data_IF_218567677783
#
_entry.id   IF_218567677783
#
_cell.length_a   1.000
_cell.length_b   1.000
_cell.length_c   1.000
_cell.angle_alpha   90.00
_cell.angle_beta   90.00
_cell.angle_gamma   90.00
#
_symmetry.space_group_name_H-M   'P 1'
#
loop_
_entity.id
_entity.type
_entity.pdbx_description
1 polymer ?
#
# COMPACT_ATOMS: atom_id res chain seq x y z
N UNK A 1 3.47 -1.70 20.20
CA UNK A 1 3.80 -0.76 18.82
C UNK A 1 4.80 -1.61 18.55
N UNK A 2 4.73 -3.16 17.43
CA UNK A 2 5.45 -3.85 16.95
C UNK A 2 6.05 -3.13 15.69
N UNK A 3 7.13 -2.58 16.03
CA UNK A 3 7.94 -1.89 14.89
C UNK A 3 8.45 -3.09 13.96
N UNK A 4 8.40 -3.38 12.52
CA UNK A 4 8.76 -4.24 12.12
C UNK A 4 10.01 -3.72 11.47
N UNK A 5 11.50 -4.75 10.80
CA UNK A 5 12.70 -4.00 10.86
C UNK A 5 12.21 -3.81 9.31
N UNK A 6 11.29 -3.65 8.29
CA UNK A 6 10.91 -3.26 7.08
C UNK A 6 10.24 -1.95 7.65
N UNK A 7 9.97 -1.47 8.33
CA UNK A 7 10.02 0.29 8.16
C UNK A 7 11.33 0.73 8.70
N UNK A 8 12.36 0.19 9.19
CA UNK A 8 14.15 0.86 9.30
C UNK A 8 14.59 1.12 7.68
N UNK A 9 13.46 0.29 6.93
CA UNK A 9 14.15 0.05 5.44
C UNK A 9 13.41 1.04 4.70
N UNK A 10 12.61 1.79 4.97
CA UNK A 10 11.70 3.00 4.35
C UNK A 10 12.20 3.89 3.88
N UNK A 11 11.93 4.15 3.02
CA UNK A 11 12.97 5.87 2.13
C UNK A 11 12.54 7.15 3.10
N UNK A 12 13.37 8.40 3.41
CA UNK A 12 13.16 9.34 3.89
C UNK A 12 13.37 10.34 3.06
N UNK A 13 12.54 11.15 2.89
CA UNK A 13 11.22 11.42 3.66
C UNK A 13 10.21 10.31 2.67
N UNK A 14 9.17 10.29 3.02
CA UNK A 14 8.22 9.29 2.60
C UNK A 14 7.94 9.76 1.15
N UNK A 15 7.62 8.62 0.53
CA UNK A 15 7.56 9.08 -0.72
C UNK A 15 5.92 9.46 -1.61
N UNK A 16 5.23 10.58 -2.07
CA UNK A 16 4.50 10.79 -2.25
C UNK A 16 3.94 9.77 -3.19
N UNK A 17 2.28 9.80 -2.98
CA UNK A 17 1.69 9.06 -4.03
C UNK A 17 1.55 9.59 -5.26
N UNK A 18 2.21 8.38 -6.13
CA UNK A 18 2.38 8.65 -7.71
C UNK A 18 0.91 8.59 -8.45
N UNK A 19 -0.52 8.15 -7.40
CA UNK A 19 -1.87 8.12 -8.32
C UNK A 19 -2.72 8.38 -6.80
N UNK A 20 -4.16 9.56 -7.40
CA UNK A 20 -4.97 9.96 -6.71
C UNK A 20 -5.57 8.38 -6.31
N UNK A 21 -5.79 7.21 -7.08
CA UNK A 21 -6.55 6.13 -6.89
C UNK A 21 -5.57 5.37 -7.09
N UNK A 22 -6.41 4.01 -7.42
CA UNK A 22 -5.59 2.50 -7.97
C UNK A 22 -5.77 2.85 -9.76
N UNK A 23 -4.35 2.73 -10.50
CA UNK A 23 -5.17 2.93 -11.77
C UNK A 23 -5.44 1.59 -12.59
N UNK A 24 -5.20 0.66 -12.00
CA UNK A 24 -5.24 -0.83 -12.75
C UNK A 24 -6.76 -1.04 -12.11
N UNK A 25 -7.65 -0.36 -11.14
CA UNK A 25 -8.86 -0.64 -10.96
C UNK A 25 -9.29 0.61 -11.85
N UNK A 26 -8.93 2.06 -11.88
CA UNK A 26 -9.72 2.57 -12.91
C UNK A 26 -9.48 1.92 -14.34
N UNK A 27 -8.58 1.84 -14.85
CA UNK A 27 -8.23 1.10 -16.04
C UNK A 27 -9.55 -0.48 -16.18
N UNK A 28 -9.51 -1.21 -14.88
CA UNK A 28 -10.46 -1.92 -15.26
C UNK A 28 -12.02 -1.58 -15.07
N UNK A 29 -12.28 -0.20 -15.21
CA UNK A 29 -13.44 0.07 -14.70
C UNK A 29 -14.26 -0.16 -13.32
N UNK A 30 -13.26 -0.72 -12.67
CA UNK A 30 -14.20 -1.06 -11.02
C UNK A 30 -13.45 -0.26 -9.84
N UNK A 31 -14.35 0.44 -8.49
CA UNK A 31 -13.87 1.01 -7.62
C UNK A 31 -12.96 0.28 -6.41
N UNK A 32 -12.08 0.54 -6.64
CA UNK A 32 -11.64 0.24 -5.06
C UNK A 32 -11.74 0.39 -3.59
N UNK A 33 -12.21 -0.34 -2.88
CA UNK A 33 -12.94 -0.02 -1.66
C UNK A 33 -11.79 0.68 -0.32
N UNK A 34 -10.75 0.38 -0.39
CA UNK A 34 -9.65 1.03 0.51
C UNK A 34 -8.57 1.28 -0.43
N UNK A 35 -7.65 2.26 -0.27
CA UNK A 35 -6.69 2.92 -0.94
C UNK A 35 -5.52 2.34 -0.19
N UNK A 36 -4.26 1.70 -0.87
CA UNK A 36 -3.11 1.76 0.06
C UNK A 36 -1.98 2.27 -0.80
N UNK A 37 -1.38 2.82 -0.14
CA UNK A 37 -0.01 3.35 -0.69
C UNK A 37 0.66 3.04 0.15
N UNK A 38 2.15 2.47 -1.50
CA UNK A 38 3.60 2.34 -0.77
C UNK A 38 4.20 3.30 -0.67
N UNK A 39 4.72 2.39 1.02
CA UNK A 39 5.92 3.99 1.63
C UNK A 39 7.19 3.37 0.95
N UNK A 40 7.66 2.16 0.03
CA UNK A 40 8.38 2.34 -0.48
C UNK A 40 9.06 3.12 -1.98
N UNK A 41 7.91 2.95 -2.78
CA UNK A 41 7.64 3.37 -3.96
C UNK A 41 6.83 4.65 -4.55
N UNK A 42 5.80 4.63 -3.48
CA UNK A 42 4.97 5.68 -3.54
C UNK A 42 3.30 4.95 -4.49
N UNK A 43 3.77 4.48 -5.21
CA UNK A 43 2.63 3.48 -5.91
C UNK A 43 1.65 3.17 -5.08
N UNK A 44 -0.49 3.62 -5.38
CA UNK A 44 -1.24 3.16 -4.93
C UNK A 44 -2.30 2.30 -5.35
N UNK A 45 -2.38 1.43 -4.13
CA UNK A 45 -3.03 0.02 -5.18
C UNK A 45 -3.99 0.04 -4.25
N UNK A 46 -4.97 -1.05 -4.59
CA UNK A 46 -6.51 -1.51 -4.19
C UNK A 46 -6.50 -2.77 -2.73
N UNK A 47 -6.98 -2.41 -1.83
CA UNK A 47 -6.68 -3.57 -0.54
C UNK A 47 -7.16 -4.86 -0.96
N UNK A 48 -6.41 -5.74 -0.11
CA UNK A 48 -7.19 -7.66 -0.41
C UNK A 48 -8.83 -7.50 -0.49
N UNK A 49 -9.17 -6.91 0.15
CA UNK A 49 -11.11 -6.63 0.13
C UNK A 49 -11.48 -6.19 -1.18
N UNK A 50 -10.40 -6.02 -2.40
CA UNK A 50 -10.90 -5.67 -3.37
C UNK A 50 -11.06 -6.88 -4.38
N UNK A 51 -11.67 -7.00 -5.41
CA UNK A 51 -11.63 -8.33 -5.69
C UNK A 51 -10.20 -8.50 -6.85
N UNK A 52 -9.52 -7.13 -7.04
CA UNK A 52 -8.28 -7.30 -7.96
C UNK A 52 -6.96 -7.37 -6.98
N UNK A 53 -6.87 -7.25 -5.26
CA UNK A 53 -5.75 -6.97 -4.43
C UNK A 53 -4.65 -6.31 -5.09
N UNK A 54 -4.75 -5.46 -6.07
CA UNK A 54 -3.59 -4.88 -6.59
C UNK A 54 -2.10 -4.70 -5.59
N UNK A 55 -2.75 -3.85 -4.30
CA UNK A 55 -1.56 -3.90 -3.14
C UNK A 55 -1.28 -5.50 -3.08
N UNK A 56 -1.70 -6.36 -2.98
CA UNK A 56 -0.73 -7.85 -3.13
C UNK A 56 0.11 -7.87 -3.81
N UNK A 57 -0.57 -7.69 -5.45
CA UNK A 57 0.32 -8.10 -6.80
C UNK A 57 1.25 -7.30 -6.39
N UNK A 58 1.17 -6.16 -6.52
CA UNK A 58 2.84 -4.97 -6.03
C UNK A 58 3.64 -5.31 -5.34
N UNK A 59 3.27 -6.03 -4.12
CA UNK A 59 4.12 -6.63 -3.01
C UNK A 59 4.74 -8.02 -3.77
N UNK A 60 4.23 -8.44 -4.17
CA UNK A 60 4.28 -9.59 -5.33
C UNK A 60 5.70 -9.72 -6.09
N UNK A 61 5.44 -8.53 -6.87
CA UNK A 61 6.11 -7.86 -7.90
C UNK A 61 7.23 -7.16 -7.25
N UNK A 62 7.67 -6.46 -6.47
CA UNK A 62 8.42 -5.41 -6.36
C UNK A 62 9.19 -5.48 -5.08
N UNK A 63 8.63 -6.63 -4.27
CA UNK A 63 9.08 -6.95 -3.09
C UNK A 63 8.63 -5.87 -1.63
N UNK A 64 7.91 -5.16 -2.40
CA UNK A 64 7.67 -3.81 -1.21
C UNK A 64 6.84 -4.22 0.40
N UNK A 65 7.10 -4.40 1.17
CA UNK A 65 6.76 -5.27 2.14
C UNK A 65 5.63 -4.21 2.78
N UNK A 66 5.74 -2.98 3.10
CA UNK A 66 5.15 -1.78 4.36
C UNK A 66 4.23 -0.65 3.11
N UNK A 67 3.19 -0.80 3.10
CA UNK A 67 1.89 0.09 2.59
C UNK A 67 0.86 0.75 3.95
N UNK A 68 0.71 2.03 3.11
CA UNK A 68 -0.08 2.97 4.53
C UNK A 68 -1.32 3.20 3.72
N UNK A 69 -2.39 3.00 4.65
CA UNK A 69 -3.82 3.46 4.28
C UNK A 69 -3.44 4.72 3.52
N UNK A 70 -4.19 4.95 2.49
CA UNK A 70 -4.07 5.99 2.00
C UNK A 70 -5.77 6.62 1.79
N UNK A 71 -6.65 6.71 2.85
CA UNK A 71 -7.80 7.26 3.08
C UNK A 71 -7.83 8.45 4.15
N UNK A 72 -8.58 9.06 4.20
CA UNK A 72 -8.86 10.40 4.96
C UNK A 72 -8.59 10.32 6.38
N UNK A 73 -7.61 10.54 7.00
CA UNK A 73 -7.44 10.22 8.50
C UNK A 73 -6.97 9.33 9.10
N UNK A 74 -6.68 7.88 7.92
CA UNK A 74 -5.94 7.36 8.56
C UNK A 74 -4.35 6.98 7.96
N UNK A 75 -3.59 7.03 9.23
CA UNK A 75 -1.70 6.92 9.20
C UNK A 75 -1.39 5.50 9.72
N UNK A 76 -2.28 4.67 9.81
CA UNK A 76 -1.69 3.19 10.05
C UNK A 76 -1.23 2.76 8.88
N UNK A 77 0.29 1.61 8.97
CA UNK A 77 1.03 0.77 7.84
C UNK A 77 0.90 -0.40 8.26
N UNK A 78 0.50 -1.14 6.96
CA UNK A 78 0.18 -2.54 6.96
C UNK A 78 1.79 -2.97 6.20
N UNK A 79 2.28 -4.13 7.04
CA UNK A 79 3.62 -5.05 6.73
C UNK A 79 2.73 -6.35 5.94
N UNK A 80 2.63 -6.65 4.98
CA UNK A 80 3.01 -7.57 3.91
C UNK A 80 3.52 -9.11 4.30
N UNK A 81 4.61 -8.57 4.89
CA UNK A 81 5.75 -9.99 5.27
C UNK A 81 5.62 -10.76 6.77
N UNK A 82 5.01 -9.26 7.94
CA UNK A 82 4.02 -9.67 9.32
C UNK A 82 2.72 -10.29 9.07
N UNK A 83 1.81 -9.47 8.07
CA UNK A 83 0.46 -9.43 8.00
C UNK A 83 0.29 -8.72 9.22
N UNK A 84 0.59 -7.79 9.95
CA UNK A 84 -0.26 -7.07 11.05
C UNK A 84 -0.10 -5.44 10.18
N UNK A 85 -0.51 -4.71 11.06
CA UNK A 85 -0.48 -3.52 11.56
C UNK A 85 0.96 -2.70 12.48
N UNK A 86 1.80 -1.81 11.78
CA UNK A 86 3.07 -1.67 11.74
C UNK A 86 3.28 -0.12 12.27
#
# INVERSE_FOLDING_TARGET
MIECSHLAELPRPEPAALSVTCPDCEAAGSHPVQLRLCLVCGHVGCCDSSPYQHATAHFEETGHAVMRAYEPGQTWRWCYVDKHIV
#
